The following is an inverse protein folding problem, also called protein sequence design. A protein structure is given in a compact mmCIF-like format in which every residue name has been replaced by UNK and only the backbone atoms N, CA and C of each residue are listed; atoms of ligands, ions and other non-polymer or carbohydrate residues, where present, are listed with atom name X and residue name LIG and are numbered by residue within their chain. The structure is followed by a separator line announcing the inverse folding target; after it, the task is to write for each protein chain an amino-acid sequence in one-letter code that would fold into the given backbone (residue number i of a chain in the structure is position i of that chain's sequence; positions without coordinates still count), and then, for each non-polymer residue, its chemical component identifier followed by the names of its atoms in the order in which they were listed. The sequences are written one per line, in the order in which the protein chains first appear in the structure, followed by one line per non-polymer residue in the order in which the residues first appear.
data_IF_903667003583
#
_entry.id   IF_903667003583
#
_cell.length_a   1.000
_cell.length_b   1.000
_cell.length_c   1.000
_cell.angle_alpha   90.00
_cell.angle_beta   90.00
_cell.angle_gamma   90.00
#
_symmetry.space_group_name_H-M   'P 1'
#
loop_
_entity.id
_entity.type
_entity.pdbx_description
1 polymer ?
#
# COMPACT_ATOMS: atom_id res chain seq x y z
N UNK A 1 11.51 10.01 0.14
CA UNK A 1 11.13 11.14 0.58
C UNK A 1 12.20 12.17 1.21
N UNK A 2 12.99 13.08 1.32
CA UNK A 2 14.17 13.53 2.35
C UNK A 2 13.40 14.32 3.20
N UNK A 3 13.07 15.60 2.34
CA UNK A 3 12.33 16.52 3.03
C UNK A 3 10.95 16.38 2.62
N UNK A 4 9.56 17.22 3.74
CA UNK A 4 8.35 16.72 3.37
C UNK A 4 7.48 18.18 2.56
N UNK A 5 8.01 19.34 3.06
CA UNK A 5 7.81 19.91 2.18
C UNK A 5 8.43 20.02 0.94
N UNK A 6 9.33 19.88 0.40
CA UNK A 6 9.73 19.25 -0.64
C UNK A 6 9.26 18.65 -1.78
N UNK A 7 8.65 17.42 -0.91
CA UNK A 7 7.79 16.40 -1.78
C UNK A 7 6.72 16.59 -1.77
N UNK A 8 6.30 17.58 -0.85
CA UNK A 8 4.65 18.12 -1.15
C UNK A 8 4.73 19.02 -2.63
N UNK A 9 5.66 19.79 -2.08
CA UNK A 9 6.10 21.11 -3.71
C UNK A 9 5.80 20.16 -5.13
N UNK A 10 6.61 19.19 -4.62
CA UNK A 10 6.62 18.09 -6.51
C UNK A 10 5.67 17.35 -6.60
N UNK A 11 4.84 16.98 -5.92
CA UNK A 11 3.54 16.39 -5.76
C UNK A 11 2.68 17.28 -6.11
N UNK A 12 2.50 18.30 -5.53
CA UNK A 12 1.40 19.31 -6.03
C UNK A 12 1.66 19.74 -7.82
N UNK A 13 2.99 19.85 -8.00
CA UNK A 13 3.63 20.49 -9.40
C UNK A 13 3.05 19.08 -10.28
N UNK A 14 3.18 18.07 -9.97
CA UNK A 14 2.88 17.12 -11.28
C UNK A 14 1.43 16.49 -11.42
N UNK A 15 0.97 16.73 -9.99
CA UNK A 15 -0.76 16.36 -10.25
C UNK A 15 -0.97 17.33 -10.73
N UNK A 16 -0.79 18.86 -10.60
CA UNK A 16 -1.41 20.20 -10.74
C UNK A 16 -1.12 20.33 -12.75
N UNK A 17 -0.15 19.87 -12.89
CA UNK A 17 0.53 20.70 -14.43
C UNK A 17 0.41 19.34 -15.42
N UNK A 18 0.57 17.94 -14.96
CA UNK A 18 0.32 16.90 -15.55
C UNK A 18 -0.49 15.89 -15.32
N UNK A 19 -1.47 16.38 -14.41
CA UNK A 19 -2.54 15.15 -14.11
C UNK A 19 -1.99 13.87 -13.48
N UNK A 20 -0.68 14.10 -12.70
CA UNK A 20 -0.60 12.86 -12.25
C UNK A 20 -1.65 12.12 -11.23
N UNK A 21 -1.44 10.86 -10.88
CA UNK A 21 -2.49 10.29 -10.54
C UNK A 21 -2.27 9.38 -8.71
N UNK A 22 -1.12 10.42 -8.13
CA UNK A 22 -1.00 10.18 -7.33
C UNK A 22 0.85 10.23 -6.92
N UNK A 23 0.70 8.99 -5.93
CA UNK A 23 2.45 9.35 -5.56
C UNK A 23 2.62 7.82 -5.25
N UNK A 24 3.62 7.42 -5.99
CA UNK A 24 4.47 5.96 -5.83
C UNK A 24 6.03 5.99 -5.42
N UNK A 25 5.97 5.36 -4.15
CA UNK A 25 7.15 5.67 -3.12
C UNK A 25 7.76 4.03 -3.14
N UNK A 26 8.75 3.95 -3.32
CA UNK A 26 9.56 2.71 -2.60
C UNK A 26 10.19 2.93 -1.17
N UNK A 27 9.07 2.81 -0.37
CA UNK A 27 9.13 2.73 1.28
C UNK A 27 10.12 3.74 1.87
N UNK A 28 10.54 3.19 2.74
CA UNK A 28 11.25 4.43 3.33
C UNK A 28 12.29 5.16 2.52
N UNK A 29 12.94 6.19 2.50
CA UNK A 29 14.03 6.97 1.84
C UNK A 29 15.42 6.88 2.47
N UNK A 30 16.13 6.11 1.74
CA UNK A 30 17.77 6.51 2.47
C UNK A 30 18.37 7.49 2.46
N UNK A 31 18.73 7.56 3.86
CA UNK A 31 19.48 8.96 4.04
C UNK A 31 21.10 9.16 5.09
N UNK A 32 21.58 9.65 5.51
CA UNK A 32 22.72 9.88 6.17
C UNK A 32 23.78 9.92 5.30
N UNK A 33 24.83 9.83 5.74
CA UNK A 33 26.37 10.25 4.71
C UNK A 33 26.68 9.25 3.93
N UNK A 34 26.28 8.05 4.73
CA UNK A 34 26.54 6.57 3.78
C UNK A 34 25.28 5.96 3.79
N UNK A 35 24.01 6.37 3.60
CA UNK A 35 22.59 5.70 2.96
C UNK A 35 22.58 4.84 3.95
N UNK A 36 22.86 4.66 5.00
CA UNK A 36 22.19 3.11 6.42
C UNK A 36 21.04 4.30 7.27
N UNK A 37 20.79 5.77 7.38
CA UNK A 37 19.49 5.82 7.73
C UNK A 37 18.15 5.43 6.65
N UNK A 38 17.04 5.83 7.25
CA UNK A 38 15.85 5.31 7.07
C UNK A 38 14.97 6.57 7.55
N UNK A 39 14.33 6.98 6.64
CA UNK A 39 13.34 8.11 7.09
C UNK A 39 11.89 7.32 6.71
N UNK A 40 11.44 7.42 7.41
CA UNK A 40 9.73 6.83 7.88
C UNK A 40 8.95 7.97 7.76
N UNK A 41 7.33 7.57 7.55
CA UNK A 41 6.30 8.74 6.62
C UNK A 41 5.75 8.70 7.77
N UNK A 42 5.63 8.31 8.85
CA UNK A 42 4.19 8.08 9.99
C UNK A 42 4.95 9.00 11.20
N UNK A 43 5.65 10.03 11.31
CA UNK A 43 5.84 11.02 12.45
C UNK A 43 5.21 12.57 11.52
N UNK A 44 4.76 12.90 12.80
CA UNK A 44 4.24 14.37 13.21
C UNK A 44 4.25 15.28 11.44
N UNK A 45 6.27 15.77 11.63
CA UNK A 45 7.04 16.20 10.54
C UNK A 45 6.14 16.08 9.24
N UNK A 46 5.61 14.83 8.89
CA UNK A 46 5.05 14.66 7.82
C UNK A 46 3.81 15.08 7.50
N UNK A 47 3.15 15.31 8.38
CA UNK A 47 1.49 15.97 8.73
C UNK A 47 1.67 17.09 7.00
N UNK A 48 2.40 17.79 6.62
CA UNK A 48 2.29 18.79 5.99
C UNK A 48 2.32 17.80 4.19
N UNK A 49 2.76 16.63 4.43
CA UNK A 49 2.77 16.35 2.67
C UNK A 49 1.78 15.46 3.30
N UNK A 50 1.24 14.69 4.17
CA UNK A 50 -0.10 13.87 4.09
C UNK A 50 -1.02 15.11 3.92
N UNK A 51 -1.67 15.97 4.61
CA UNK A 51 -2.11 17.24 4.15
C UNK A 51 -2.47 17.57 2.60
N UNK A 52 -1.15 17.52 2.18
CA UNK A 52 -1.10 18.04 0.61
C UNK A 52 -1.62 16.79 -0.22
N UNK A 53 -1.06 15.39 0.16
CA UNK A 53 -2.07 14.24 -0.33
C UNK A 53 -4.04 14.14 -0.25
N UNK A 54 -4.27 14.48 0.87
CA UNK A 54 -5.57 14.96 0.85
C UNK A 54 -6.20 16.64 0.19
N UNK A 55 -5.40 17.17 0.06
CA UNK A 55 -5.81 18.32 -0.07
C UNK A 55 -6.02 18.28 -2.37
N UNK A 56 -5.12 17.31 -2.67
CA UNK A 56 -5.18 16.90 -3.98
C UNK A 56 -6.30 15.61 -4.17
N UNK A 57 -6.60 14.99 -3.20
CA UNK A 57 -7.57 14.28 -3.16
C UNK A 57 -7.25 13.18 -4.15
N UNK A 58 -5.79 12.76 -4.49
CA UNK A 58 -5.23 11.08 -5.08
C UNK A 58 -4.20 10.00 -4.09
N UNK A 59 -4.43 9.11 -4.15
CA UNK A 59 -3.57 8.00 -2.87
C UNK A 59 -2.31 8.43 -3.09
N UNK A 60 -1.66 7.52 -2.70
CA UNK A 60 -0.11 7.31 -2.53
C UNK A 60 -0.09 6.17 -2.32
N UNK A 61 1.07 5.09 -2.86
CA UNK A 61 1.06 3.59 -3.24
C UNK A 61 2.58 3.55 -2.70
N UNK A 62 2.56 2.74 -1.30
CA UNK A 62 3.48 2.60 -0.59
C UNK A 62 4.15 1.05 -1.02
N UNK A 63 5.35 1.37 -1.88
CA UNK A 63 5.79 0.19 -2.49
C UNK A 63 6.86 -0.33 -1.91
N UNK A 64 7.13 -1.37 -2.26
CA UNK A 64 9.12 -2.14 -1.64
C UNK A 64 9.97 -1.64 -2.16
N UNK A 65 10.98 -1.54 -1.32
CA UNK A 65 12.47 -1.60 -1.51
C UNK A 65 13.48 -2.62 -0.80
N UNK A 66 14.90 -2.99 -1.30
CA UNK A 66 15.52 -4.20 -1.02
C UNK A 66 15.70 -3.21 0.55
N UNK A 67 16.20 -4.24 1.63
CA UNK A 67 16.79 -3.64 2.80
C UNK A 67 18.27 -3.79 1.84
N UNK A 68 18.96 -2.54 2.68
CA UNK A 68 20.40 -1.79 2.40
C UNK A 68 20.91 -2.18 3.86
N UNK A 69 22.34 -1.33 3.15
CA UNK A 69 23.67 -1.51 4.96
C UNK A 69 23.49 -2.26 5.72
N UNK A 70 23.62 -2.21 6.43
CA UNK A 70 23.27 -2.73 8.17
C UNK A 70 22.36 -3.58 8.72
N UNK A 71 21.11 -3.44 8.29
CA UNK A 71 19.93 -4.10 8.11
C UNK A 71 20.10 -5.63 7.23
N UNK A 72 20.69 -5.29 5.55
CA UNK A 72 21.09 -6.61 4.75
C UNK A 72 21.95 -7.04 5.51
N UNK A 73 23.37 -6.98 5.60
CA UNK A 73 23.93 -7.27 6.41
C UNK A 73 23.89 -8.63 7.52
N UNK A 74 23.17 -7.98 8.43
CA UNK A 74 22.89 -8.51 9.82
C UNK A 74 21.76 -9.76 9.43
N UNK A 75 20.59 -9.47 8.69
CA UNK A 75 19.30 -10.12 8.30
C UNK A 75 19.24 -10.76 7.54
N UNK A 76 20.25 -10.79 6.30
CA UNK A 76 20.13 -10.99 4.68
C UNK A 76 20.87 -11.55 4.27
N UNK A 77 21.82 -10.81 3.91
CA UNK A 77 22.94 -11.21 3.88
C UNK A 77 23.52 -12.63 3.44
N UNK A 78 23.14 -12.91 4.59
CA UNK A 78 23.15 -15.09 4.25
C UNK A 78 22.08 -15.63 4.00
N UNK A 79 21.19 -15.03 3.78
CA UNK A 79 20.22 -15.91 3.30
C UNK A 79 19.15 -14.87 1.86
N UNK A 80 20.00 -14.90 1.00
CA UNK A 80 19.69 -13.46 -0.01
C UNK A 80 18.80 -13.63 -0.42
N UNK A 81 18.78 -15.17 -1.11
CA UNK A 81 17.09 -15.55 -2.04
C UNK A 81 15.92 -15.18 -1.15
N UNK A 82 16.06 -14.40 -0.20
CA UNK A 82 14.48 -13.78 0.23
C UNK A 82 14.61 -12.59 0.52
N UNK A 83 15.42 -12.14 -0.28
CA UNK A 83 15.45 -11.03 -0.31
C UNK A 83 14.67 -10.34 -1.35
N UNK A 84 13.54 -9.41 -1.48
CA UNK A 84 13.02 -9.43 -2.76
C UNK A 84 11.54 -9.89 -2.47
N UNK A 85 10.31 -10.24 -3.64
CA UNK A 85 8.78 -10.89 -3.50
C UNK A 85 8.70 -11.96 -1.91
N UNK A 86 10.54 -12.61 -2.37
CA UNK A 86 9.55 -13.85 -1.28
C UNK A 86 9.62 -13.56 0.26
N UNK A 87 9.90 -12.33 0.55
CA UNK A 87 9.70 -12.01 2.41
C UNK A 87 9.92 -10.08 2.10
N UNK A 88 11.41 -10.26 2.41
CA UNK A 88 11.95 -8.71 2.48
C UNK A 88 11.18 -7.81 2.19
N UNK A 89 10.35 -7.54 1.25
CA UNK A 89 9.54 -6.35 0.40
C UNK A 89 8.17 -6.54 1.26
N UNK A 90 7.45 -7.20 1.64
CA UNK A 90 6.06 -7.16 2.48
C UNK A 90 6.40 -6.58 4.00
N UNK A 91 7.64 -7.18 4.47
CA UNK A 91 8.28 -6.96 5.54
C UNK A 91 8.83 -5.54 5.70
N UNK A 92 9.14 -5.01 4.63
CA UNK A 92 8.98 -3.82 4.40
C UNK A 92 7.75 -2.71 4.92
N UNK A 93 7.35 -2.92 3.61
CA UNK A 93 5.90 -2.32 3.47
C UNK A 93 5.26 -2.34 4.83
N UNK A 94 4.94 -3.55 5.27
CA UNK A 94 4.05 -4.25 5.73
C UNK A 94 4.45 -2.82 7.49
N UNK A 95 5.29 -3.17 7.47
CA UNK A 95 6.21 -2.38 9.20
C UNK A 95 5.78 -0.66 8.81
N UNK A 96 5.85 -0.28 7.40
CA UNK A 96 5.61 1.03 7.18
C UNK A 96 4.31 1.63 7.33
N UNK A 97 2.94 0.48 6.76
CA UNK A 97 1.93 0.86 6.85
C UNK A 97 1.54 0.79 7.96
N UNK A 98 1.63 -0.01 8.96
CA UNK A 98 0.96 -0.23 10.52
C UNK A 98 1.57 0.72 11.41
N UNK A 99 3.01 1.61 11.18
CA UNK A 99 3.38 2.36 11.94
C UNK A 99 2.83 3.38 11.42
N UNK A 100 2.12 3.95 10.75
CA UNK A 100 1.32 5.03 9.95
C UNK A 100 0.28 4.75 10.83
N UNK A 101 -0.48 3.20 10.82
CA UNK A 101 -1.76 3.11 11.66
C UNK A 101 -1.44 3.32 13.09
N UNK A 102 -0.41 3.12 13.38
CA UNK A 102 -0.46 2.98 15.28
C UNK A 102 0.25 4.27 15.62
N UNK A 103 0.79 5.04 14.69
CA UNK A 103 1.29 6.75 15.08
C UNK A 103 0.39 7.54 14.70
N UNK A 104 -1.26 6.95 14.30
CA UNK A 104 -2.00 7.79 13.55
C UNK A 104 -2.55 8.61 12.67
N UNK A 105 -1.32 8.27 11.51
CA UNK A 105 -1.29 9.34 10.64
C UNK A 105 -2.61 9.53 9.78
N UNK A 106 -3.95 7.99 10.20
CA UNK A 106 -5.02 7.74 9.56
C UNK A 106 -6.15 8.72 10.76
N UNK A 107 -5.45 9.06 11.64
CA UNK A 107 -6.49 10.02 12.32
C UNK A 107 -6.78 11.46 12.39
N UNK A 108 -5.09 11.62 12.01
CA UNK A 108 -5.02 13.12 11.42
C UNK A 108 -5.32 13.46 9.73
N UNK A 109 -5.17 12.86 9.35
CA UNK A 109 -6.01 12.58 7.66
C UNK A 109 -6.78 11.79 7.07
N UNK A 110 -7.63 11.56 7.87
CA UNK A 110 -8.89 10.16 7.48
C UNK A 110 -9.11 10.49 6.44
N UNK A 111 -9.10 11.36 5.41
CA UNK A 111 -9.05 10.74 3.96
C UNK A 111 -8.34 10.24 2.93
N UNK A 112 -6.79 10.38 3.71
CA UNK A 112 -5.87 9.95 2.79
C UNK A 112 -5.96 8.38 2.51
N UNK A 113 -5.57 8.40 1.17
CA UNK A 113 -5.96 7.04 0.98
C UNK A 113 -4.59 6.30 0.22
N UNK A 114 -4.46 4.89 1.34
CA UNK A 114 -2.73 4.28 0.62
C UNK A 114 -3.12 2.84 -0.06
N UNK A 115 -2.53 2.83 -0.40
CA UNK A 115 -1.82 1.53 -1.90
C UNK A 115 -1.16 0.58 -1.29
N UNK A 116 -1.41 -0.86 -1.17
CA UNK A 116 -0.31 -1.20 -1.17
C UNK A 116 -0.18 -2.79 -2.04
N UNK A 117 0.69 -2.95 -2.22
CA UNK A 117 0.80 -4.09 -3.53
C UNK A 117 0.54 -5.62 -3.04
N UNK A 118 0.92 -6.54 -3.81
CA UNK A 118 1.12 -8.16 -3.63
C UNK A 118 0.12 -8.56 -2.68
N UNK A 119 -1.33 -8.63 -2.98
CA UNK A 119 -2.27 -8.51 -1.39
C UNK A 119 -2.20 -8.48 0.05
N UNK A 120 -1.21 -7.21 -0.03
CA UNK A 120 -1.19 -6.11 1.31
C UNK A 120 -0.35 -6.59 1.98
N UNK A 121 0.82 -7.28 1.55
CA UNK A 121 2.26 -7.63 1.96
C UNK A 121 1.84 -8.08 3.70
N UNK A 122 1.11 -9.14 3.64
CA UNK A 122 1.21 -9.96 4.96
C UNK A 122 -0.24 -9.67 5.52
N UNK A 123 -0.82 -8.22 5.70
CA UNK A 123 -1.67 -7.70 6.48
C UNK A 123 -2.61 -8.60 6.59
N UNK A 124 -3.36 -8.79 5.53
CA UNK A 124 -4.31 -8.95 5.72
C UNK A 124 -4.52 -10.73 6.41
N UNK A 125 -3.31 -11.35 6.38
CA UNK A 125 -3.31 -12.49 6.75
C UNK A 125 -3.27 -12.53 8.40
N UNK A 126 -3.04 -11.98 8.83
CA UNK A 126 -3.04 -11.48 10.36
C UNK A 126 -3.82 -10.56 10.71
N UNK A 127 -4.64 -10.17 10.06
CA UNK A 127 -6.46 -9.24 10.28
C UNK A 127 -6.62 -9.58 11.60
N UNK A 128 -7.06 -10.76 11.68
CA UNK A 128 -7.91 -11.55 13.11
C UNK A 128 -6.94 -11.19 14.05
N UNK A 129 -5.31 -11.21 14.27
CA UNK A 129 -4.40 -11.17 15.24
C UNK A 129 -3.84 -9.73 15.49
N UNK A 130 -3.68 -9.25 14.50
CA UNK A 130 -3.37 -7.45 14.91
C UNK A 130 -4.66 -6.85 15.61
N UNK A 131 -5.91 -7.11 14.89
CA UNK A 131 -7.04 -6.23 15.41
C UNK A 131 -7.38 -6.68 17.00
N UNK A 132 -6.92 -7.80 17.58
CA UNK A 132 -7.14 -9.01 18.86
C UNK A 132 -6.31 -8.13 19.54
N UNK A 133 -4.62 -8.28 19.17
CA UNK A 133 -3.44 -7.11 20.33
C UNK A 133 -3.32 -6.13 19.80
N UNK A 134 -4.41 -5.22 18.77
CA UNK A 134 -4.24 -3.62 18.92
C UNK A 134 -5.39 -3.60 19.54
N UNK A 135 -6.75 -4.44 19.80
CA UNK A 135 -7.68 -3.48 20.88
C UNK A 135 -7.95 -4.25 22.08
N UNK A 136 -7.81 -5.67 22.48
CA UNK A 136 -8.05 -6.57 23.45
C UNK A 136 -6.09 -5.95 24.38
N UNK A 137 -4.81 -5.50 24.00
CA UNK A 137 -3.93 -5.95 24.73
C UNK A 137 -2.99 -4.51 24.76
N UNK A 138 -3.04 -4.04 23.04
CA UNK A 138 -2.41 -2.38 23.21
C UNK A 138 -2.91 -1.23 23.34
N UNK A 139 -3.80 -1.46 23.23
CA UNK A 139 -4.75 -0.14 23.44
C UNK A 139 -5.49 0.13 24.68
N UNK A 140 -5.56 -0.68 25.76
CA UNK A 140 -5.48 -0.61 26.77
C UNK A 140 -3.84 -0.28 27.72
N UNK A 141 -2.79 -0.45 27.06
CA UNK A 141 -1.27 -0.47 27.24
C UNK A 141 -0.86 1.16 26.62
N UNK A 142 -2.09 1.43 25.88
CA UNK A 142 -1.77 3.23 25.56
C UNK A 142 -1.16 3.07 24.17
N UNK A 143 -1.50 2.06 23.22
CA UNK A 143 -1.70 2.44 21.79
C UNK A 143 -2.83 3.40 21.42
N UNK A 144 -2.67 4.57 20.79
CA UNK A 144 -3.55 5.81 20.95
C UNK A 144 -4.44 5.78 19.53
N UNK A 145 -4.22 4.96 18.40
CA UNK A 145 -5.06 4.69 17.12
C UNK A 145 -5.98 4.84 17.62
N UNK A 146 -7.12 5.50 16.92
CA UNK A 146 -8.19 5.67 17.04
C UNK A 146 -9.29 4.36 16.78
N UNK A 147 -9.07 4.05 15.48
CA UNK A 147 -9.91 3.24 15.24
C UNK A 147 -8.89 1.63 14.87
N UNK A 148 -10.54 0.76 14.76
CA UNK A 148 -9.71 -0.49 14.25
C UNK A 148 -8.33 -0.70 13.41
N UNK A 149 -7.71 -1.98 13.16
CA UNK A 149 -7.24 -1.85 11.53
C UNK A 149 -8.11 -2.02 10.65
N UNK A 150 -9.87 -3.23 10.96
CA UNK A 150 -10.56 -3.37 10.06
C UNK A 150 -11.02 -2.22 9.34
N UNK A 151 -11.73 -1.21 10.42
CA UNK A 151 -11.97 0.24 9.89
C UNK A 151 -10.97 0.89 8.76
N UNK A 152 -9.48 0.90 9.23
CA UNK A 152 -8.50 1.57 8.51
C UNK A 152 -8.77 0.86 7.07
N UNK A 153 -8.65 -0.28 6.99
CA UNK A 153 -8.96 -1.02 5.78
C UNK A 153 -10.33 -0.37 4.87
N UNK A 154 -11.17 0.14 5.86
CA UNK A 154 -12.57 -0.17 4.64
C UNK A 154 -12.50 1.52 4.48
N UNK A 155 -11.45 2.53 5.02
CA UNK A 155 -11.75 3.89 4.85
C UNK A 155 -10.48 4.29 4.20
N UNK A 156 -9.51 3.64 4.55
CA UNK A 156 -8.16 4.59 4.17
C UNK A 156 -7.35 3.71 3.29
N UNK A 157 -7.06 2.17 3.73
CA UNK A 157 -6.10 1.27 2.80
C UNK A 157 -6.66 0.61 1.72
N UNK A 158 -5.95 0.39 0.68
CA UNK A 158 -6.31 -0.57 -0.75
C UNK A 158 -5.12 -1.89 -0.58
N UNK A 159 -5.03 -2.53 -1.25
CA UNK A 159 -4.61 -3.77 -1.66
C UNK A 159 -4.43 -4.17 -3.27
N UNK A 160 -3.67 -4.40 -3.91
CA UNK A 160 -3.54 -4.90 -5.77
C UNK A 160 -2.97 -6.26 -5.58
N UNK A 161 -3.60 -6.57 -6.30
CA UNK A 161 -3.06 -8.13 -6.94
C UNK A 161 -1.86 -8.48 -7.82
N UNK A 162 -0.98 -7.16 -7.19
CA UNK A 162 0.19 -7.10 -8.05
C UNK A 162 1.40 -8.49 -7.92
N UNK A 163 1.96 -8.88 -8.74
CA UNK A 163 2.84 -10.52 -8.42
C UNK A 163 2.62 -11.33 -7.34
N UNK A 164 0.83 -11.28 -6.99
CA UNK A 164 0.20 -12.50 -6.58
C UNK A 164 -0.96 -12.50 -7.03
N UNK A 165 -0.72 -13.68 -7.93
CA UNK A 165 -1.87 -14.36 -8.76
C UNK A 165 -2.27 -15.20 -8.05
N UNK A 166 -2.69 -15.59 -7.16
CA UNK A 166 -3.38 -16.87 -5.94
C UNK A 166 -5.05 -16.35 -6.63
N UNK A 167 -5.43 -17.35 -6.67
CA UNK A 167 -7.51 -17.03 -6.21
C UNK A 167 -7.60 -17.57 -5.35
N UNK A 168 -6.83 -18.67 -4.67
CA UNK A 168 -6.87 -18.90 -2.81
C UNK A 168 -6.83 -17.63 -2.52
N UNK A 169 -5.56 -16.36 -2.47
CA UNK A 169 -5.39 -15.56 -1.92
C UNK A 169 -6.29 -14.35 -1.86
N UNK A 170 -6.53 -14.38 -3.06
CA UNK A 170 -7.09 -13.35 -3.95
C UNK A 170 -9.09 -13.71 -2.71
N UNK A 171 -9.70 -14.98 -2.88
CA UNK A 171 -10.64 -15.28 -1.84
C UNK A 171 -11.13 -15.24 -0.55
N UNK A 172 -9.50 -15.26 -0.30
CA UNK A 172 -9.66 -15.04 1.32
C UNK A 172 -9.86 -13.26 1.41
N UNK A 173 -8.78 -12.53 0.99
CA UNK A 173 -8.56 -10.88 1.38
C UNK A 173 -10.06 -10.55 0.71
N UNK A 174 -10.89 -11.41 0.02
CA UNK A 174 -12.28 -10.95 -0.03
C UNK A 174 -13.17 -10.93 0.45
N UNK A 175 -12.89 -12.20 1.90
CA UNK A 175 -13.26 -12.50 3.36
C UNK A 175 -12.84 -11.52 4.33
N UNK A 176 -11.77 -10.71 4.47
CA UNK A 176 -10.94 -9.89 5.09
C UNK A 176 -10.76 -8.95 5.07
N UNK A 177 -10.55 -8.12 3.27
CA UNK A 177 -10.83 -6.85 3.64
C UNK A 177 -11.88 -6.65 2.47
N UNK A 178 -12.28 -7.44 1.45
CA UNK A 178 -13.57 -6.79 0.81
C UNK A 178 -13.63 -6.55 -0.53
N UNK A 179 -14.19 -7.27 -1.65
CA UNK A 179 -13.82 -6.72 -3.39
C UNK A 179 -13.74 -5.11 -3.10
N UNK A 180 -14.36 -4.15 -2.60
CA UNK A 180 -14.61 -2.50 -2.90
C UNK A 180 -13.12 -1.98 -2.22
N UNK A 181 -11.89 -2.75 -1.99
CA UNK A 181 -10.99 -2.46 -1.65
C UNK A 181 -9.58 -2.87 -2.12
N UNK A 182 -10.05 -3.85 -3.22
CA UNK A 182 -9.02 -4.64 -4.27
C UNK A 182 -9.25 -4.30 -5.21
N UNK A 183 -7.67 -4.01 -5.77
CA UNK A 183 -7.83 -3.57 -6.91
C UNK A 183 -6.41 -4.62 -8.24
N UNK A 184 -6.87 -4.91 -9.59
CA UNK A 184 -5.99 -5.45 -10.20
C UNK A 184 -4.63 -4.90 -10.19
N UNK A 185 -3.91 -4.95 -10.59
CA UNK A 185 -2.39 -5.16 -10.99
C UNK A 185 -1.75 -6.23 -11.28
N UNK A 186 -0.60 -5.58 -11.86
CA UNK A 186 0.40 -6.86 -12.95
C UNK A 186 1.62 -7.23 -11.86
N UNK A 187 2.76 -5.80 -11.50
CA UNK A 187 3.78 -5.67 -11.25
C UNK A 187 5.24 -5.69 -12.72
N UNK A 188 4.77 -5.09 -13.76
CA UNK A 188 4.97 -5.52 -14.63
C UNK A 188 6.55 -4.76 -14.80
N UNK A 189 7.84 -4.65 -15.13
CA UNK A 189 8.59 -5.84 -15.84
C UNK A 189 8.50 -6.99 -15.09
N UNK A 190 8.47 -7.59 -13.31
CA UNK A 190 8.89 -8.35 -12.97
C UNK A 190 7.78 -8.97 -12.89
N UNK A 191 6.81 -9.14 -12.88
CA UNK A 191 5.58 -9.83 -14.08
C UNK A 191 5.16 -9.85 -15.19
N UNK A 192 5.08 -10.84 -15.73
CA UNK A 192 4.24 -10.90 -17.09
C UNK A 192 3.24 -10.18 -17.18
N UNK A 193 2.45 -9.76 -18.48
CA UNK A 193 0.90 -9.61 -18.75
C UNK A 193 0.07 -10.98 -18.70
N UNK A 194 1.03 -11.95 -19.59
CA UNK A 194 0.24 -13.40 -19.43
C UNK A 194 -0.29 -13.68 -18.27
N UNK A 195 0.84 -14.07 -17.27
CA UNK A 195 0.54 -14.30 -15.95
C UNK A 195 -0.26 -13.71 -15.24
N UNK A 196 -0.38 -12.31 -15.55
CA UNK A 196 -1.57 -11.46 -14.73
C UNK A 196 -2.55 -11.65 -15.41
N UNK A 197 -2.98 -11.43 -16.19
CA UNK A 197 -3.76 -11.07 -17.17
C UNK A 197 -4.77 -12.66 -17.11
N UNK A 198 -4.21 -13.30 -17.59
CA UNK A 198 -4.74 -15.09 -18.43
C UNK A 198 -5.28 -15.31 -16.41
N UNK A 199 -4.53 -15.05 -15.72
CA UNK A 199 -4.93 -15.57 -14.21
C UNK A 199 -6.20 -14.61 -14.12
N UNK A 200 -6.37 -13.64 -14.15
CA UNK A 200 -7.31 -12.57 -13.77
C UNK A 200 -8.37 -12.82 -14.39
N UNK A 201 -8.72 -13.09 -15.65
CA UNK A 201 -9.49 -13.17 -16.71
C UNK A 201 -10.16 -14.58 -16.82
N UNK A 202 -9.62 -15.46 -16.39
CA UNK A 202 -10.31 -16.84 -15.71
C UNK A 202 -10.61 -17.40 -14.75
N UNK A 203 -10.21 -16.17 -13.64
CA UNK A 203 -10.75 -17.08 -12.18
C UNK A 203 -12.65 -16.84 -12.44
N UNK A 204 -12.63 -17.80 -11.37
CA UNK A 204 -13.86 -18.39 -11.00
C UNK A 204 -14.38 -17.42 -10.19
N UNK A 205 -14.87 -15.97 -10.68
CA UNK A 205 -15.33 -15.07 -9.44
C UNK A 205 -17.42 -14.66 -10.53
N UNK A 206 -17.47 -13.54 -9.24
CA UNK A 206 -19.06 -13.27 -9.55
C UNK A 206 -18.86 -11.90 -10.57
N UNK A 207 -19.69 -11.82 -11.38
CA UNK A 207 -19.12 -10.55 -12.46
C UNK A 207 -19.11 -9.01 -11.63
N UNK A 208 -19.70 -8.63 -10.77
CA UNK A 208 -19.90 -7.65 -10.31
C UNK A 208 -17.87 -7.53 -9.31
N UNK A 209 -17.95 -8.36 -8.37
CA UNK A 209 -16.67 -8.36 -8.04
C UNK A 209 -15.36 -8.49 -8.74
N UNK A 210 -15.07 -9.36 -9.99
CA UNK A 210 -14.40 -8.97 -11.08
C UNK A 210 -14.46 -8.14 -12.06
N UNK A 211 -15.48 -7.28 -11.87
CA UNK A 211 -15.57 -5.99 -12.42
C UNK A 211 -15.24 -4.59 -11.95
N UNK A 212 -15.31 -4.49 -10.21
CA UNK A 212 -14.52 -3.85 -9.23
C UNK A 212 -13.46 -3.73 -9.20
N UNK A 213 -12.98 -4.91 -9.17
CA UNK A 213 -11.58 -5.52 -9.01
C UNK A 213 -10.74 -4.60 -10.25
N UNK A 214 -11.17 -5.55 -11.52
CA UNK A 214 -10.77 -5.10 -12.82
C UNK A 214 -10.29 -4.38 -13.13
N UNK A 215 -11.54 -2.79 -12.70
CA UNK A 215 -11.23 -1.67 -12.97
C UNK A 215 -11.96 -0.57 -12.33
N UNK A 216 -13.23 -1.35 -12.05
CA UNK A 216 -14.27 -0.06 -11.68
C UNK A 216 -13.81 0.66 -10.42
N UNK A 217 -12.77 0.09 -9.60
CA UNK A 217 -12.43 0.22 -8.22
C UNK A 217 -11.60 1.24 -8.63
N UNK A 218 -10.61 1.15 -9.46
CA UNK A 218 -9.52 2.42 -9.75
C UNK A 218 -9.69 3.38 -10.41
N UNK A 219 -10.83 3.15 -11.51
CA UNK A 219 -11.40 4.17 -12.03
C UNK A 219 -11.93 5.10 -10.88
N UNK A 220 -12.60 4.55 -9.89
CA UNK A 220 -13.45 5.86 -9.26
C UNK A 220 -12.29 6.21 -8.03
N UNK A 221 -11.05 6.03 -7.91
CA UNK A 221 -9.97 6.04 -6.76
C UNK A 221 -9.09 6.95 -7.82
N UNK A 222 -8.81 6.84 -8.87
CA UNK A 222 -8.08 7.52 -9.83
C UNK A 222 -8.45 8.53 -10.50
N UNK A 223 -9.88 8.39 -10.40
CA UNK A 223 -10.76 9.51 -11.10
C UNK A 223 -10.69 9.60 -12.49
N UNK A 224 -10.34 8.41 -13.10
CA UNK A 224 -10.42 8.08 -14.61
C UNK A 224 -11.36 8.47 -15.82
N UNK A 225 -11.07 9.37 -16.81
CA UNK A 225 -12.01 9.81 -17.32
C UNK A 225 -12.45 8.60 -18.87
N UNK A 226 -12.97 8.34 -19.55
CA UNK A 226 -12.65 7.55 -20.32
C UNK A 226 -11.79 7.47 -20.93
N UNK A 227 -11.55 5.90 -21.13
CA UNK A 227 -10.11 4.93 -21.58
C UNK A 227 -10.55 3.96 -22.32
N UNK A 228 -9.41 3.59 -23.14
CA UNK A 228 -9.69 2.67 -23.87
C UNK A 228 -10.15 1.25 -23.41
N UNK A 229 -11.54 0.68 -23.73
CA UNK A 229 -12.47 -0.08 -23.56
C UNK A 229 -12.99 -0.26 -21.74
N UNK A 230 -12.75 1.40 -21.38
CA UNK A 230 -13.09 1.60 -19.94
C UNK A 230 -14.92 0.82 -20.01
N UNK A 231 -15.73 0.98 -20.97
CA UNK A 231 -17.17 0.50 -21.00
C UNK A 231 -17.39 -0.80 -21.16
N UNK A 232 -16.15 -1.80 -21.84
CA UNK A 232 -16.01 -2.53 -22.65
C UNK A 232 -16.91 -3.95 -21.67
#
# INVERSE_FOLDING_TARGET
MHDPIEASAELKRVVKDYGFKGALVNDTQRAGTDGDDMVFYDGPEWDVFWSTVEELDVPFYLHPRNPTGSIHEKLWAKRSWLIGPPLSFAQGVSLHVLGMVTNGVFDRHPKLQIILGHLGEHIPFDMWRINHWFEDIKKPLGLSCKKTIREYFEENLWITTSGHFSTSTLQFCLGEVGADRILFSIDYPFESFGDACNWFDDIPMNKSDKKKIGRDNAAKLLKLRDFKDSKA
#
